data_IF_974790698163
#
_entry.id   IF_974790698163
#
_cell.length_a   1.000
_cell.length_b   1.000
_cell.length_c   1.000
_cell.angle_alpha   90.00
_cell.angle_beta   90.00
_cell.angle_gamma   90.00
#
_symmetry.space_group_name_H-M   'P 1'
#
loop_
_entity.id
_entity.type
_entity.pdbx_description
1 polymer ?
#
# COMPACT_ATOMS: atom_id res chain seq x y z
N UNK A 1 -26.79 10.61 21.22
CA UNK A 1 -25.50 10.24 21.40
C UNK A 1 -24.62 10.17 20.55
N UNK A 2 -24.47 10.95 19.83
CA UNK A 2 -23.37 10.88 18.06
C UNK A 2 -22.41 10.35 18.32
N UNK A 3 -21.72 8.76 17.67
CA UNK A 3 -20.33 8.50 18.23
C UNK A 3 -19.80 9.14 17.21
N UNK A 4 -18.62 9.82 18.00
CA UNK A 4 -17.72 10.71 17.44
C UNK A 4 -16.99 9.01 16.33
N UNK A 5 -16.89 9.60 14.90
CA UNK A 5 -15.85 8.94 14.24
C UNK A 5 -14.49 8.72 14.48
N UNK A 6 -13.79 8.30 15.08
CA UNK A 6 -12.29 8.46 15.46
C UNK A 6 -11.75 8.92 14.34
N UNK A 7 -10.68 10.16 14.38
CA UNK A 7 -9.83 10.63 13.65
C UNK A 7 -8.95 9.99 13.39
N UNK A 8 -8.41 9.74 11.93
CA UNK A 8 -7.02 8.89 11.49
C UNK A 8 -5.53 9.28 12.81
N UNK A 9 -5.82 10.67 13.06
CA UNK A 9 -4.57 10.60 14.49
C UNK A 9 -5.01 9.59 15.10
N UNK A 10 -6.13 9.68 15.88
CA UNK A 10 -6.91 9.01 17.35
C UNK A 10 -6.30 7.36 17.32
N UNK A 11 -6.49 7.11 15.75
CA UNK A 11 -6.01 5.48 15.11
C UNK A 11 -4.55 5.31 15.40
N UNK A 12 -3.64 6.03 15.02
CA UNK A 12 -2.51 6.09 15.03
C UNK A 12 -1.51 6.60 16.29
N UNK A 13 -1.21 5.37 17.23
CA UNK A 13 -0.24 5.73 17.90
C UNK A 13 1.01 5.62 17.89
N UNK A 14 1.78 5.92 19.02
CA UNK A 14 3.08 6.36 18.79
C UNK A 14 3.43 4.67 18.30
N UNK A 15 3.28 3.58 18.94
CA UNK A 15 3.83 2.09 18.49
C UNK A 15 3.62 1.64 17.23
N UNK A 16 2.38 2.55 16.71
CA UNK A 16 2.33 2.21 15.32
C UNK A 16 3.59 2.75 14.09
N UNK A 17 3.86 3.55 14.65
CA UNK A 17 5.39 4.31 14.36
C UNK A 17 6.72 3.54 13.85
N UNK A 18 6.82 2.31 15.50
CA UNK A 18 7.45 1.97 15.47
C UNK A 18 7.85 0.91 14.12
N UNK A 19 6.71 0.44 13.73
CA UNK A 19 6.53 -0.66 12.76
C UNK A 19 6.35 0.11 11.24
N UNK A 20 6.44 -1.00 10.24
CA UNK A 20 6.53 -0.64 8.78
C UNK A 20 5.25 0.25 8.02
N UNK A 21 5.23 0.60 7.80
CA UNK A 21 4.00 1.57 6.93
C UNK A 21 4.44 0.66 5.15
N UNK A 22 3.35 0.00 4.88
CA UNK A 22 3.45 -0.54 3.72
C UNK A 22 2.88 0.18 2.64
N UNK A 23 3.22 0.60 1.98
CA UNK A 23 2.51 1.04 0.65
C UNK A 23 2.18 -0.12 -0.50
N UNK A 24 1.16 -0.38 -0.78
CA UNK A 24 0.63 -1.47 -1.70
C UNK A 24 0.26 -1.30 -2.67
N UNK A 25 1.02 -1.02 -4.22
CA UNK A 25 0.42 -0.55 -5.69
C UNK A 25 0.55 -1.53 -6.28
N UNK A 26 -0.99 -1.52 -6.49
CA UNK A 26 -1.30 -2.80 -7.49
C UNK A 26 -1.42 -2.40 -9.10
N UNK A 27 -0.62 -3.07 -9.78
CA UNK A 27 -0.72 -3.37 -11.62
C UNK A 27 -2.19 -2.91 -12.22
N UNK A 28 -2.00 -2.00 -13.09
CA UNK A 28 -2.45 -1.57 -14.26
C UNK A 28 -1.65 -2.33 -15.09
N UNK A 29 -2.33 -2.80 -16.20
CA UNK A 29 -1.37 -3.04 -17.19
C UNK A 29 -0.64 -2.53 -17.82
N UNK A 30 0.25 -2.48 -18.85
CA UNK A 30 0.89 -1.45 -19.70
C UNK A 30 0.53 -0.62 -20.28
N UNK A 31 -0.60 -0.74 -21.04
CA UNK A 31 -1.64 -0.12 -21.66
C UNK A 31 -2.75 0.77 -20.86
N UNK A 32 -2.74 0.53 -19.44
CA UNK A 32 -3.64 1.09 -18.90
C UNK A 32 -2.47 1.83 -18.10
N UNK A 33 -0.96 1.78 -18.19
CA UNK A 33 -0.25 2.63 -17.06
C UNK A 33 -0.15 3.76 -17.71
N UNK A 34 -0.01 3.70 -19.57
CA UNK A 34 -0.14 4.88 -20.30
C UNK A 34 -1.23 5.66 -20.16
N UNK A 35 -2.49 4.97 -19.77
CA UNK A 35 -3.72 5.82 -20.27
C UNK A 35 -4.09 6.41 -18.70
N UNK A 36 -3.82 5.58 -17.66
CA UNK A 36 -3.72 6.01 -16.02
C UNK A 36 -2.58 6.50 -15.72
N UNK A 37 -1.65 7.12 -15.86
CA UNK A 37 -0.84 7.88 -15.08
C UNK A 37 -0.66 8.54 -14.34
N UNK A 38 -2.09 9.08 -13.86
CA UNK A 38 -2.40 9.72 -12.65
C UNK A 38 -3.04 8.95 -11.70
N UNK A 39 -3.59 7.70 -12.01
CA UNK A 39 -3.90 6.78 -10.90
C UNK A 39 -2.33 6.20 -10.34
N UNK A 40 -1.41 5.74 -11.41
CA UNK A 40 0.23 5.39 -10.52
C UNK A 40 0.48 6.39 -9.82
N UNK A 41 0.56 7.81 -10.04
CA UNK A 41 1.20 8.88 -9.64
C UNK A 41 0.75 9.01 -8.19
N UNK A 42 -1.08 9.01 -8.33
CA UNK A 42 -1.26 8.78 -6.90
C UNK A 42 -1.31 7.26 -6.05
N UNK A 43 -1.15 6.41 -6.33
CA UNK A 43 -0.15 5.07 -5.57
C UNK A 43 0.97 5.56 -5.19
N UNK A 44 1.85 6.02 -5.56
CA UNK A 44 3.13 6.07 -5.27
C UNK A 44 3.20 7.61 -4.35
N UNK A 45 1.96 8.43 -4.56
CA UNK A 45 2.11 9.84 -3.55
C UNK A 45 1.24 9.47 -1.99
N UNK A 46 1.10 7.87 -2.18
CA UNK A 46 0.80 7.39 -0.78
C UNK A 46 2.19 7.59 0.45
N UNK A 47 2.97 7.46 -0.33
CA UNK A 47 4.19 7.71 0.23
C UNK A 47 4.78 8.70 1.10
N UNK A 48 3.80 10.06 0.82
CA UNK A 48 4.18 11.23 1.36
C UNK A 48 3.64 10.91 2.72
N UNK A 49 2.27 10.83 2.33
CA UNK A 49 1.01 10.08 3.06
C UNK A 49 1.75 9.72 4.39
N UNK A 50 2.73 8.42 4.29
CA UNK A 50 2.72 7.79 5.08
C UNK A 50 3.62 8.66 6.13
N UNK A 51 4.47 9.56 5.59
CA UNK A 51 5.61 10.18 6.18
C UNK A 51 4.52 11.82 6.97
N UNK A 52 3.85 12.53 6.08
CA UNK A 52 2.92 13.40 7.17
C UNK A 52 1.79 12.58 8.18
N UNK A 53 1.82 11.13 8.10
CA UNK A 53 1.47 10.49 9.44
C UNK A 53 2.24 10.25 10.70
N UNK A 54 3.24 10.68 10.33
CA UNK A 54 4.73 10.38 10.97
C UNK A 54 5.65 9.29 11.11
N UNK A 55 5.69 8.59 9.84
CA UNK A 55 6.56 7.41 9.79
C UNK A 55 7.59 7.71 8.77
N UNK A 56 8.70 7.94 9.81
CA UNK A 56 9.96 7.77 9.39
C UNK A 56 10.60 6.86 7.71
N UNK A 57 11.47 7.29 7.10
CA UNK A 57 11.39 7.25 6.02
C UNK A 57 11.65 6.22 5.37
N UNK A 58 12.86 5.37 6.27
CA UNK A 58 13.50 4.42 6.57
C UNK A 58 11.99 2.76 6.43
N UNK A 59 11.24 3.36 7.12
CA UNK A 59 9.96 2.63 7.63
C UNK A 59 8.75 2.28 6.46
N UNK A 60 9.13 3.33 5.62
CA UNK A 60 8.37 3.16 4.01
C UNK A 60 8.63 2.40 3.32
N UNK A 61 7.80 1.26 2.83
CA UNK A 61 8.24 0.34 2.03
C UNK A 61 6.86 0.67 1.01
N UNK A 62 7.43 0.24 -0.11
CA UNK A 62 6.62 0.24 -1.34
C UNK A 62 6.59 -1.18 -1.80
N UNK A 63 5.53 -2.10 -1.64
CA UNK A 63 5.47 -3.43 -2.25
C UNK A 63 4.46 -3.22 -3.98
N UNK A 64 5.32 -2.53 -4.81
CA UNK A 64 5.38 -3.00 -6.36
C UNK A 64 4.95 -4.51 -6.86
N UNK A 65 4.17 -4.85 -7.05
CA UNK A 65 3.94 -6.88 -7.70
C UNK A 65 3.71 -6.37 -9.09
N UNK A 66 5.29 -5.84 -9.75
CA UNK A 66 5.53 -5.70 -11.01
C UNK A 66 5.28 -6.94 -11.78
N UNK A 67 4.58 -6.50 -12.90
CA UNK A 67 4.00 -7.76 -14.05
C UNK A 67 5.44 -8.14 -14.93
N UNK A 68 5.28 -8.74 -14.85
CA UNK A 68 6.68 -9.76 -16.42
C UNK A 68 7.10 -11.35 -15.46
N UNK A 69 5.92 -12.08 -15.47
CA UNK A 69 6.19 -13.89 -15.26
C UNK A 69 5.02 -14.29 -16.61
N UNK A 70 5.38 -13.84 -17.08
CA UNK A 70 5.43 -14.87 -18.70
C UNK A 70 6.13 -16.25 -18.33
N UNK A 71 5.61 -17.29 -17.43
CA UNK A 71 6.15 -18.31 -17.42
C UNK A 71 5.42 -19.39 -16.17
N UNK A 72 4.27 -19.59 -16.43
CA UNK A 72 3.82 -21.35 -16.45
C UNK A 72 3.87 -21.70 -14.72
N UNK A 73 3.63 -20.63 -13.92
CA UNK A 73 3.58 -21.43 -12.42
C UNK A 73 2.23 -20.77 -11.50
N UNK A 74 1.69 -21.97 -11.05
CA UNK A 74 0.91 -21.63 -10.66
C UNK A 74 0.45 -21.15 -9.66
N UNK A 75 1.38 -20.28 -8.80
CA UNK A 75 1.95 -19.61 -7.39
C UNK A 75 1.50 -18.11 -7.21
N UNK A 76 0.61 -17.48 -6.73
CA UNK A 76 -0.17 -16.15 -7.05
C UNK A 76 0.66 -15.22 -6.11
N UNK A 77 0.47 -14.02 -6.71
CA UNK A 77 0.88 -12.52 -6.21
C UNK A 77 1.26 -12.59 -5.09
N UNK A 78 3.40 -12.56 -5.12
CA UNK A 78 3.99 -12.50 -4.05
C UNK A 78 4.18 -11.06 -2.98
N UNK A 79 3.63 -10.06 -3.89
CA UNK A 79 3.66 -9.18 -3.66
C UNK A 79 2.54 -9.12 -2.34
N UNK A 80 1.50 -9.45 -2.73
CA UNK A 80 0.35 -9.79 -1.72
C UNK A 80 0.47 -11.00 -0.62
N UNK A 81 1.34 -11.85 -0.80
CA UNK A 81 1.61 -12.97 0.15
C UNK A 81 2.48 -12.07 1.48
N UNK A 82 3.68 -11.19 0.91
CA UNK A 82 4.44 -10.74 1.58
C UNK A 82 3.32 -9.70 2.72
N UNK A 83 2.62 -8.81 1.68
CA UNK A 83 1.50 -7.36 2.51
C UNK A 83 0.85 -8.76 3.70
N UNK A 84 0.48 -9.95 3.79
CA UNK A 84 -0.64 -10.41 4.31
C UNK A 84 0.62 -11.54 5.55
N UNK A 85 1.54 -11.97 5.28
CA UNK A 85 2.85 -12.27 6.20
C UNK A 85 3.31 -10.95 7.40
N UNK A 86 3.87 -10.28 6.56
CA UNK A 86 4.01 -9.15 7.33
C UNK A 86 3.45 -8.37 8.15
N UNK A 87 1.63 -8.09 8.35
CA UNK A 87 0.63 -7.67 8.70
C UNK A 87 0.46 -8.65 9.84
N UNK A 88 0.61 -9.88 9.54
CA UNK A 88 0.26 -11.59 10.53
C UNK A 88 0.97 -11.40 11.59
N UNK A 89 2.29 -11.00 11.03
CA UNK A 89 3.04 -11.17 12.23
C UNK A 89 3.35 -9.68 12.70
N UNK A 90 2.53 -8.51 13.29
CA UNK A 90 2.28 -7.41 13.54
C UNK A 90 3.05 -6.41 13.33
N UNK A 91 4.45 -6.82 12.49
CA UNK A 91 5.38 -5.77 11.95
C UNK A 91 4.61 -4.31 11.37
N UNK A 92 3.47 -4.46 10.43
CA UNK A 92 3.07 -3.27 10.27
C UNK A 92 2.54 -2.12 11.53
N UNK A 93 2.22 -1.32 10.86
CA UNK A 93 1.64 -0.27 11.71
C UNK A 93 0.45 0.25 10.53
N UNK A 94 0.95 0.38 9.57
CA UNK A 94 0.11 1.36 8.29
C UNK A 94 0.04 0.67 7.42
N UNK A 95 -0.99 -0.04 6.35
CA UNK A 95 -0.85 -0.30 5.26
C UNK A 95 -1.53 1.10 4.63
N UNK A 96 -1.21 1.15 3.08
CA UNK A 96 -1.78 2.11 1.94
C UNK A 96 -1.91 1.75 0.81
N UNK A 97 -3.05 1.80 0.15
CA UNK A 97 -3.39 1.36 -1.76
C UNK A 97 -4.46 2.12 -1.69
N UNK A 98 -4.02 2.03 -2.85
CA UNK A 98 -5.38 2.54 -3.73
C UNK A 98 -6.02 1.64 -4.68
N UNK A 99 -7.21 1.40 -4.99
CA UNK A 99 -7.68 0.74 -5.86
C UNK A 99 -6.81 1.00 -7.40
N UNK A 100 -6.68 0.09 -7.91
CA UNK A 100 -6.36 -0.18 -9.51
C UNK A 100 -7.53 0.43 -9.88
N UNK A 101 -6.86 1.00 -11.03
CA UNK A 101 -8.37 1.84 -11.83
C UNK A 101 -8.87 0.58 -12.05
N UNK A 102 -10.43 0.95 -12.79
CA UNK A 102 -11.43 -0.31 -12.95
C UNK A 102 -10.72 -0.16 -14.57
N UNK A 103 -11.28 -1.28 -15.21
CA UNK A 103 -11.45 -1.86 -16.66
C UNK A 103 -12.60 -1.18 -17.09
N UNK A 104 -13.43 0.35 -17.84
CA UNK A 104 -13.86 0.10 -18.53
C UNK A 104 -14.02 -0.76 -19.97
#
# INVERSE_FOLDING_TARGET
MTGMIPTPTDKIRSRHRDRLALVYVRQSTLQQVERHQESTRLQYGLVERALELGWPRERVEIIDDNLGRSGTSVEGRPGFQRLVAEVSLGRVGLVLGLPAPMPL
#
